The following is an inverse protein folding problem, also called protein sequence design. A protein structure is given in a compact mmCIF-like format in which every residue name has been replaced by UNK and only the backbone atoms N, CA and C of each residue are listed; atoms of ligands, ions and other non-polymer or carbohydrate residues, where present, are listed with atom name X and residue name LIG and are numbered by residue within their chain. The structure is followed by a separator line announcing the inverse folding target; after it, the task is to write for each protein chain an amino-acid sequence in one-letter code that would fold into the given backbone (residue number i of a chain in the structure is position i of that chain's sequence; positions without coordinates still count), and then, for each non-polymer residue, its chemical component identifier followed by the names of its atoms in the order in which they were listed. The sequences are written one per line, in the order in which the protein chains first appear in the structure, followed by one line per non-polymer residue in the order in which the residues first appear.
data_IF_527492662485
#
_entry.id   IF_527492662485
#
_cell.length_a   1.000
_cell.length_b   1.000
_cell.length_c   1.000
_cell.angle_alpha   90.00
_cell.angle_beta   90.00
_cell.angle_gamma   90.00
#
_symmetry.space_group_name_H-M   'P 1'
#
loop_
_entity.id
_entity.type
_entity.pdbx_description
1 polymer ?
#
# COMPACT_ATOMS: atom_id res chain seq x y z
N UNK A 1 -34.70 21.38 -22.49
CA UNK A 1 -33.36 21.97 -21.47
C UNK A 1 -32.35 21.04 -21.50
N UNK A 2 -31.36 21.48 -22.14
CA UNK A 2 -30.00 20.87 -22.71
C UNK A 2 -29.33 20.99 -21.37
N UNK A 3 -28.89 19.80 -21.20
CA UNK A 3 -27.75 19.96 -19.72
C UNK A 3 -26.51 20.02 -20.41
N UNK A 4 -25.53 20.87 -21.08
CA UNK A 4 -24.15 21.12 -21.27
C UNK A 4 -23.10 20.37 -20.40
N UNK A 5 -22.70 19.00 -20.80
CA UNK A 5 -21.46 18.30 -19.85
C UNK A 5 -20.63 19.36 -20.55
N UNK A 6 -20.18 20.07 -19.17
CA UNK A 6 -18.87 21.01 -18.96
C UNK A 6 -18.08 20.06 -18.93
N UNK A 7 -17.24 19.51 -19.89
CA UNK A 7 -16.08 18.60 -19.23
C UNK A 7 -14.92 19.49 -18.79
N UNK A 8 -14.77 19.66 -17.71
CA UNK A 8 -13.48 20.44 -17.28
C UNK A 8 -12.08 20.07 -18.07
N UNK A 9 -11.81 20.54 -18.76
CA UNK A 9 -9.87 19.98 -18.87
C UNK A 9 -9.41 20.76 -18.23
N UNK A 10 -8.68 19.79 -17.30
CA UNK A 10 -7.71 20.11 -16.11
C UNK A 10 -6.60 20.14 -16.99
N UNK A 11 -5.88 21.31 -17.64
CA UNK A 11 -5.21 21.68 -17.96
C UNK A 11 -3.56 21.15 -16.99
N UNK A 12 -2.87 19.86 -17.68
CA UNK A 12 -1.84 19.56 -16.87
C UNK A 12 -0.70 19.84 -17.50
N UNK A 13 -0.38 21.06 -17.54
CA UNK A 13 0.56 21.84 -18.52
C UNK A 13 1.95 21.52 -18.28
N UNK A 14 2.63 21.61 -17.19
CA UNK A 14 3.70 21.19 -16.76
C UNK A 14 4.26 19.19 -16.65
N UNK A 15 3.26 18.81 -16.59
CA UNK A 15 3.82 17.25 -16.93
C UNK A 15 3.84 17.16 -18.11
N UNK A 16 5.06 16.08 -18.27
CA UNK A 16 5.53 15.75 -19.08
C UNK A 16 4.52 15.17 -20.13
N UNK A 17 4.49 14.86 -21.45
CA UNK A 17 3.39 14.18 -22.15
C UNK A 17 3.42 12.54 -21.91
N UNK A 18 4.37 11.56 -21.45
CA UNK A 18 4.24 10.83 -20.79
C UNK A 18 3.31 10.74 -19.02
N UNK A 19 3.27 11.59 -18.35
CA UNK A 19 2.81 11.78 -17.40
C UNK A 19 1.83 12.00 -17.17
N UNK A 20 1.26 13.24 -18.23
CA UNK A 20 -0.33 13.04 -18.76
C UNK A 20 -0.55 11.79 -19.32
N UNK A 21 -0.16 11.28 -19.57
CA UNK A 21 -1.35 9.73 -20.61
C UNK A 21 -1.12 8.56 -19.37
N UNK A 22 -0.46 8.66 -18.19
CA UNK A 22 -0.92 8.19 -16.89
C UNK A 22 -1.94 8.48 -16.05
N UNK A 23 -1.80 9.94 -15.90
CA UNK A 23 -2.84 10.52 -15.31
C UNK A 23 -4.54 9.99 -16.27
N UNK A 24 -4.40 10.52 -17.35
CA UNK A 24 -5.44 9.84 -18.45
C UNK A 24 -6.16 8.72 -18.72
N UNK A 25 -5.30 7.59 -18.66
CA UNK A 25 -5.25 5.77 -18.51
C UNK A 25 -5.54 5.80 -16.70
N UNK A 26 -5.54 6.40 -16.01
CA UNK A 26 -6.18 6.13 -14.59
C UNK A 26 -7.77 6.65 -14.94
N UNK A 27 -7.56 7.83 -15.10
CA UNK A 27 -8.91 8.77 -14.79
C UNK A 27 -10.19 7.56 -16.44
N UNK A 28 -9.51 7.49 -17.28
CA UNK A 28 -9.93 6.38 -18.13
C UNK A 28 -10.91 4.68 -17.11
N UNK A 29 -9.97 4.38 -16.58
CA UNK A 29 -9.64 3.14 -15.96
C UNK A 29 -10.60 2.96 -15.30
N UNK A 30 -10.78 4.05 -13.73
CA UNK A 30 -11.56 4.15 -12.68
C UNK A 30 -12.76 4.94 -12.67
N UNK A 31 -13.27 5.52 -14.13
CA UNK A 31 -14.50 5.79 -14.95
C UNK A 31 -15.02 4.33 -15.35
N UNK A 32 -14.56 3.42 -16.41
CA UNK A 32 -14.42 2.31 -16.18
C UNK A 32 -15.19 1.47 -15.45
N UNK A 33 -14.39 1.55 -14.12
CA UNK A 33 -14.55 0.55 -12.94
C UNK A 33 -15.87 1.09 -12.75
N UNK A 34 -16.48 2.25 -12.29
CA UNK A 34 -17.47 3.05 -11.92
C UNK A 34 -18.68 3.18 -12.36
N UNK A 35 -18.33 2.82 -13.75
CA UNK A 35 -19.68 2.71 -14.79
C UNK A 35 -20.45 1.52 -15.02
N UNK A 36 -19.73 0.07 -14.35
CA UNK A 36 -20.05 -1.25 -14.27
C UNK A 36 -20.09 -1.60 -16.51
N UNK A 37 -19.28 -1.00 -17.04
CA UNK A 37 -19.13 -1.75 -18.33
C UNK A 37 -18.43 -3.02 -18.02
N UNK A 38 -17.76 -3.29 -17.48
CA UNK A 38 -17.27 -4.42 -16.61
C UNK A 38 -17.04 -5.18 -15.25
N UNK A 39 -17.33 -6.17 -15.44
CA UNK A 39 -16.71 -6.67 -14.01
C UNK A 39 -15.47 -6.94 -13.54
N UNK A 40 -14.33 -7.05 -14.67
CA UNK A 40 -13.04 -6.99 -14.07
C UNK A 40 -12.10 -5.83 -14.47
N UNK A 41 -13.42 -4.80 -14.63
CA UNK A 41 -12.52 -2.89 -14.41
C UNK A 41 -11.98 -2.46 -13.33
N UNK A 42 -12.17 -3.01 -12.28
CA UNK A 42 -11.78 -2.62 -11.06
C UNK A 42 -10.02 -2.86 -10.79
N UNK A 43 -9.60 -4.05 -11.22
CA UNK A 43 -8.61 -4.38 -11.17
C UNK A 43 -7.60 -3.63 -12.14
N UNK A 44 -7.59 -3.58 -13.51
CA UNK A 44 -7.14 -2.63 -14.30
C UNK A 44 -7.20 -1.11 -13.23
N UNK A 45 -8.15 -0.39 -12.83
CA UNK A 45 -8.50 0.41 -12.52
C UNK A 45 -7.22 0.85 -10.99
N UNK A 46 -7.24 -0.21 -10.38
CA UNK A 46 -6.04 -0.37 -9.39
C UNK A 46 -4.57 0.13 -9.70
N UNK A 47 -4.17 -1.40 -11.10
CA UNK A 47 -3.34 -1.08 -11.70
C UNK A 47 -2.34 -0.23 -12.23
N UNK A 48 -3.79 0.85 -12.83
CA UNK A 48 -3.66 2.39 -13.07
C UNK A 48 -3.11 3.41 -12.11
N UNK A 49 -3.53 3.18 -10.83
CA UNK A 49 -3.08 4.23 -10.27
C UNK A 49 -1.25 3.92 -9.38
N UNK A 50 -1.36 2.49 -9.70
CA UNK A 50 0.24 2.40 -9.47
C UNK A 50 1.15 2.61 -10.68
N UNK A 51 0.71 2.54 -11.86
CA UNK A 51 1.42 2.96 -12.67
C UNK A 51 1.42 4.51 -12.64
N UNK A 52 0.93 5.23 -12.51
CA UNK A 52 0.37 6.64 -11.77
C UNK A 52 1.48 7.02 -10.92
N UNK A 53 1.49 6.63 -9.92
CA UNK A 53 2.00 6.74 -8.36
C UNK A 53 3.64 6.57 -8.95
N UNK A 54 4.06 5.40 -9.93
CA UNK A 54 5.89 5.57 -9.97
C UNK A 54 6.41 6.74 -10.92
N UNK A 55 5.15 6.82 -12.38
CA UNK A 55 5.29 8.16 -13.00
C UNK A 55 5.27 9.67 -12.33
N UNK A 56 4.61 9.58 -11.20
CA UNK A 56 4.21 10.89 -10.60
C UNK A 56 4.86 11.26 -9.29
N UNK A 57 5.34 10.38 -8.30
CA UNK A 57 6.34 10.41 -7.35
C UNK A 57 7.76 10.99 -7.27
N UNK A 58 8.20 11.00 -8.61
CA UNK A 58 9.71 11.80 -8.23
C UNK A 58 9.49 13.02 -8.75
N UNK A 59 8.47 13.57 -9.18
CA UNK A 59 7.94 14.74 -9.78
C UNK A 59 6.82 15.69 -8.30
N UNK A 60 6.47 15.13 -7.79
CA UNK A 60 4.97 15.78 -6.81
C UNK A 60 5.59 16.53 -6.27
N UNK A 61 6.62 17.10 -5.53
CA UNK A 61 6.81 18.02 -4.99
C UNK A 61 7.29 19.40 -5.82
N UNK A 62 8.13 18.97 -6.66
CA UNK A 62 7.97 19.73 -8.16
C UNK A 62 7.03 20.57 -8.56
N UNK A 63 5.73 20.01 -8.56
CA UNK A 63 4.58 20.57 -9.13
C UNK A 63 3.90 21.72 -8.82
N UNK A 64 3.71 22.72 -9.59
CA UNK A 64 2.91 24.13 -9.44
C UNK A 64 1.76 23.43 -8.34
N UNK A 65 1.47 24.53 -7.41
CA UNK A 65 0.27 24.63 -6.25
C UNK A 65 -1.23 24.03 -7.10
N UNK A 66 -1.69 24.89 -8.81
CA UNK A 66 -2.91 24.89 -9.47
C UNK A 66 -2.78 23.21 -10.02
N UNK A 67 -1.64 22.88 -10.61
CA UNK A 67 -1.48 21.43 -11.13
C UNK A 67 -1.53 20.02 -9.62
N UNK A 68 -0.97 20.60 -9.15
CA UNK A 68 -0.52 19.74 -7.37
C UNK A 68 -2.12 19.71 -7.21
N UNK A 69 -2.80 20.47 -7.01
CA UNK A 69 -4.11 20.67 -6.72
C UNK A 69 -5.14 19.79 -7.52
N UNK A 70 -4.93 19.55 -8.98
CA UNK A 70 -5.89 19.30 -9.85
C UNK A 70 -5.64 18.01 -9.79
N UNK A 71 -4.25 17.16 -9.70
CA UNK A 71 -3.79 15.77 -9.29
C UNK A 71 -4.75 15.19 -8.03
N UNK A 72 -5.15 16.02 -6.95
CA UNK A 72 -6.12 16.19 -6.03
C UNK A 72 -7.33 15.31 -6.23
N UNK A 73 -7.48 16.15 -7.04
CA UNK A 73 -8.96 16.21 -7.80
C UNK A 73 -9.23 14.29 -8.36
N UNK A 74 -8.71 13.83 -8.30
CA UNK A 74 -8.34 12.27 -8.82
C UNK A 74 -9.16 11.48 -7.85
N UNK A 75 -10.80 10.73 -8.20
CA UNK A 75 -11.12 9.64 -7.63
C UNK A 75 -10.01 9.37 -7.29
N UNK A 76 -10.36 8.16 -5.92
CA UNK A 76 -9.91 7.11 -5.62
C UNK A 76 -8.79 7.27 -5.04
N UNK A 77 -7.86 8.47 -4.87
CA UNK A 77 -6.72 8.30 -5.17
C UNK A 77 -6.51 9.52 -3.38
N UNK A 78 -5.44 8.82 -2.97
CA UNK A 78 -4.78 9.76 -1.97
C UNK A 78 -3.57 10.35 -2.14
N UNK A 79 -2.97 11.81 -2.45
CA UNK A 79 -2.80 12.07 -2.55
C UNK A 79 -1.70 13.37 -2.00
N UNK A 80 -0.56 13.51 -1.47
CA UNK A 80 -0.02 14.25 -0.90
C UNK A 80 1.24 13.97 -1.04
N UNK A 81 2.17 15.78 -0.82
CA UNK A 81 3.35 16.07 -1.35
C UNK A 81 4.25 16.74 0.11
N UNK A 82 3.16 17.03 1.68
CA UNK A 82 3.76 17.53 2.17
C UNK A 82 4.17 16.23 3.19
N UNK A 83 5.30 16.61 4.06
CA UNK A 83 5.89 15.77 5.10
C UNK A 83 6.02 14.41 4.55
N UNK A 84 5.03 13.72 3.80
CA UNK A 84 5.33 12.26 3.11
C UNK A 84 4.81 12.57 1.98
N UNK A 85 5.79 12.43 1.05
CA UNK A 85 5.14 12.42 -0.83
C UNK A 85 4.60 10.80 -0.89
N UNK A 86 3.36 10.79 -1.47
CA UNK A 86 2.66 9.91 -1.62
C UNK A 86 1.43 9.63 -2.59
N UNK A 87 1.28 8.76 -3.15
CA UNK A 87 0.10 8.26 -4.14
C UNK A 87 -0.37 7.25 -3.66
N UNK A 88 -1.58 7.14 -2.92
CA UNK A 88 -2.03 5.71 -2.55
C UNK A 88 -3.59 5.70 -3.28
N UNK A 89 -3.74 4.19 -3.07
CA UNK A 89 -5.10 4.18 -3.57
C UNK A 89 -6.00 4.78 -1.96
N UNK A 90 -6.98 4.94 -2.45
CA UNK A 90 -8.20 5.21 -1.47
C UNK A 90 -8.98 3.90 -1.27
N UNK A 91 -8.40 3.37 0.10
CA UNK A 91 -9.21 2.48 0.12
C UNK A 91 -10.45 2.26 0.74
N UNK A 92 -11.05 2.90 1.34
CA UNK A 92 -12.57 3.26 1.43
C UNK A 92 -13.23 3.42 0.54
N UNK A 93 -12.72 4.24 -0.72
CA UNK A 93 -13.42 4.19 -2.03
C UNK A 93 -13.10 2.86 -2.77
N UNK A 94 -12.07 2.11 -2.71
CA UNK A 94 -11.74 0.92 -3.44
C UNK A 94 -12.85 -0.14 -2.94
N UNK A 95 -13.11 -0.55 -1.32
CA UNK A 95 -13.57 -1.33 -0.76
C UNK A 95 -15.46 -1.38 -1.57
N UNK A 96 -15.76 0.47 -1.67
CA UNK A 96 -16.89 0.51 -2.11
C UNK A 96 -17.62 0.28 -3.48
N UNK A 97 -16.89 0.84 -4.06
CA UNK A 97 -16.79 0.32 -5.45
C UNK A 97 -16.30 -1.02 -5.63
N UNK A 98 -15.56 -2.38 -5.05
CA UNK A 98 -15.64 -3.83 -4.95
C UNK A 98 -16.92 -4.30 -4.65
N UNK A 99 -17.88 -3.86 -3.28
CA UNK A 99 -18.55 -3.73 -2.48
C UNK A 99 -19.48 -4.19 -3.83
N UNK A 100 -19.70 -2.54 -4.67
CA UNK A 100 -20.84 -2.94 -5.33
C UNK A 100 -21.00 -3.23 -6.44
N UNK A 101 -19.76 -3.32 -7.41
CA UNK A 101 -19.34 -3.69 -8.92
C UNK A 101 -18.43 -4.52 -9.43
N UNK A 102 -17.66 -4.91 -7.84
CA UNK A 102 -16.44 -6.15 -8.12
C UNK A 102 -16.80 -7.32 -8.12
N UNK A 103 -16.11 -8.27 -8.59
CA UNK A 103 -16.03 -9.83 -8.32
C UNK A 103 -15.81 -10.36 -6.80
N UNK A 104 -15.77 -11.43 -6.34
CA UNK A 104 -15.07 -12.08 -5.26
C UNK A 104 -13.82 -11.56 -4.83
N UNK A 105 -13.14 -11.95 -6.23
CA UNK A 105 -11.43 -11.71 -6.06
C UNK A 105 -11.14 -10.04 -5.81
N UNK A 106 -12.15 -9.03 -6.21
CA UNK A 106 -12.04 -7.84 -5.92
C UNK A 106 -12.39 -7.22 -4.20
N UNK A 107 -13.57 -7.73 -3.98
CA UNK A 107 -13.93 -7.80 -2.55
C UNK A 107 -12.69 -8.35 -1.83
N UNK A 108 -12.30 -9.47 -2.07
CA UNK A 108 -11.29 -9.82 -1.12
C UNK A 108 -9.68 -9.17 -1.13
N UNK A 109 -9.75 -8.81 -2.31
CA UNK A 109 -8.46 -8.00 -2.44
C UNK A 109 -8.57 -6.56 -1.19
N UNK A 110 -9.78 -6.15 -1.74
CA UNK A 110 -9.64 -4.64 -1.15
C UNK A 110 -9.88 -4.87 0.46
N UNK A 111 -10.79 -5.65 0.33
CA UNK A 111 -10.68 -6.44 2.16
C UNK A 111 -9.70 -6.65 3.16
N UNK A 112 -8.32 -7.37 2.26
CA UNK A 112 -7.11 -7.44 2.63
C UNK A 112 -6.03 -5.99 3.20
N UNK A 113 -6.86 -5.63 1.68
CA UNK A 113 -5.63 -3.89 1.73
C UNK A 113 -6.31 -3.15 2.91
N UNK A 114 -8.00 -3.27 3.62
CA UNK A 114 -8.58 -2.71 4.20
C UNK A 114 -8.15 -3.13 6.15
N UNK A 115 -7.85 -4.50 5.89
CA UNK A 115 -7.35 -5.04 7.24
C UNK A 115 -5.53 -4.70 7.54
N UNK A 116 -5.15 -4.20 6.44
CA UNK A 116 -3.72 -3.56 6.02
C UNK A 116 -3.54 -2.29 6.88
N UNK A 117 -4.45 -1.44 6.22
CA UNK A 117 -4.55 -0.09 6.12
C UNK A 117 -5.93 0.34 7.13
N UNK A 118 -6.34 0.14 7.96
CA UNK A 118 -7.80 0.02 8.67
C UNK A 118 -8.46 1.93 8.63
N UNK A 119 -7.20 2.39 8.81
CA UNK A 119 -7.74 4.42 8.82
C UNK A 119 -7.01 5.11 8.52
N UNK A 120 -5.58 4.69 8.07
CA UNK A 120 -4.89 5.55 7.47
C UNK A 120 -3.71 5.00 6.51
N UNK A 121 -3.12 5.51 5.84
CA UNK A 121 -1.97 5.16 4.50
C UNK A 121 -0.45 4.51 5.31
N UNK A 122 -0.79 4.39 6.64
CA UNK A 122 0.31 3.60 7.09
C UNK A 122 -0.12 1.96 7.76
N UNK A 123 0.54 0.98 7.29
CA UNK A 123 -0.34 -0.19 8.00
C UNK A 123 -0.13 -0.58 9.04
N UNK A 124 -1.15 -1.57 9.53
CA UNK A 124 -1.77 -1.43 10.76
C UNK A 124 -0.61 -1.90 11.99
N UNK A 125 0.55 -2.57 11.52
CA UNK A 125 1.79 -3.14 12.34
C UNK A 125 2.73 -1.89 12.21
N UNK A 126 2.42 -0.35 11.58
CA UNK A 126 3.52 0.65 12.06
C UNK A 126 2.46 1.46 13.14
N UNK A 127 3.30 1.95 13.65
CA UNK A 127 2.80 3.05 14.67
C UNK A 127 3.83 4.42 14.37
N UNK A 128 2.72 5.21 13.70
CA UNK A 128 3.03 6.21 13.42
C UNK A 128 3.68 7.15 14.42
N UNK A 129 4.83 7.65 14.94
CA UNK A 129 4.97 8.57 15.64
C UNK A 129 5.53 10.12 15.14
N UNK A 130 5.80 10.29 14.06
CA UNK A 130 5.72 11.65 13.50
C UNK A 130 4.91 11.84 12.34
N UNK A 131 4.36 12.85 11.57
CA UNK A 131 3.93 12.95 10.51
C UNK A 131 4.48 12.33 9.02
N UNK A 132 5.78 12.11 9.06
CA UNK A 132 6.82 11.63 7.99
C UNK A 132 7.58 9.75 8.48
N UNK A 133 7.35 9.60 9.73
CA UNK A 133 7.99 8.54 10.61
C UNK A 133 7.37 7.63 11.51
N UNK A 134 7.27 6.47 11.75
CA UNK A 134 7.13 5.45 12.45
C UNK A 134 7.78 4.44 13.11
N UNK A 135 7.37 3.68 14.09
CA UNK A 135 8.57 2.51 14.11
C UNK A 135 7.56 0.87 13.99
N UNK A 136 7.99 -0.07 13.82
CA UNK A 136 7.30 -1.08 13.56
C UNK A 136 6.69 -1.81 15.03
N UNK A 137 5.27 -2.10 15.12
CA UNK A 137 4.84 -3.28 16.62
C UNK A 137 5.05 -4.47 15.62
N UNK A 138 6.31 -4.78 16.76
CA UNK A 138 6.31 -6.24 17.04
C UNK A 138 5.67 -7.06 18.34
N UNK A 139 5.40 -8.14 18.22
CA UNK A 139 5.27 -8.96 19.11
C UNK A 139 3.61 -9.79 19.29
N UNK A 140 3.06 -8.58 18.42
CA UNK A 140 0.79 -8.55 18.37
C UNK A 140 1.04 -9.65 17.46
N UNK A 141 1.45 -10.16 16.91
CA UNK A 141 1.16 -11.24 15.47
C UNK A 141 0.99 -10.32 14.69
N UNK A 142 0.98 -9.01 14.27
CA UNK A 142 0.40 -8.05 13.36
C UNK A 142 1.28 -8.57 11.68
N UNK A 143 2.33 -8.92 12.12
CA UNK A 143 2.94 -8.91 11.16
C UNK A 143 2.88 -9.90 10.40
N UNK A 144 2.64 -11.38 11.44
CA UNK A 144 2.63 -12.14 11.08
C UNK A 144 1.14 -12.69 10.46
N UNK A 145 0.15 -11.89 10.74
CA UNK A 145 -1.41 -12.27 10.24
C UNK A 145 -1.27 -11.14 9.29
N UNK A 146 -0.52 -10.28 8.67
CA UNK A 146 -0.59 -9.43 7.59
C UNK A 146 -0.05 -10.54 6.60
N UNK A 147 1.41 -10.83 6.67
CA UNK A 147 1.39 -12.06 5.67
C UNK A 147 0.75 -13.03 5.28
N UNK A 148 -0.26 -13.73 6.46
CA UNK A 148 -0.85 -14.72 5.99
C UNK A 148 -1.99 -14.14 5.17
N UNK A 149 -2.49 -13.21 5.27
CA UNK A 149 -3.78 -12.51 4.91
C UNK A 149 -3.60 -12.48 3.16
N UNK A 150 -2.41 -11.68 3.29
CA UNK A 150 -1.58 -11.66 1.67
C UNK A 150 -1.52 -12.89 0.71
N UNK A 151 -0.98 -14.36 1.63
CA UNK A 151 -0.80 -15.30 1.16
C UNK A 151 -1.94 -15.86 0.61
N UNK A 152 -2.96 -16.12 1.50
CA UNK A 152 -4.23 -16.30 1.37
C UNK A 152 -5.07 -15.92 -0.09
N UNK A 153 -5.44 -14.56 0.36
CA UNK A 153 -5.54 -13.82 -0.60
C UNK A 153 -4.97 -14.57 -2.31
N UNK A 154 -3.19 -14.12 -2.48
CA UNK A 154 -2.47 -14.99 -3.67
C UNK A 154 -3.05 -16.50 -3.96
N UNK A 155 -3.10 -17.21 -2.93
CA UNK A 155 -3.46 -18.83 -2.86
C UNK A 155 -5.19 -18.88 -3.72
N UNK A 156 -5.98 -17.81 -3.52
CA UNK A 156 -7.07 -18.24 -3.95
C UNK A 156 -7.28 -17.58 -5.37
N UNK A 157 -6.54 -16.45 -5.50
CA UNK A 157 -6.77 -15.63 -6.95
C UNK A 157 -5.45 -15.77 -7.45
N UNK A 158 -4.54 -17.15 -7.59
CA UNK A 158 -3.20 -16.95 -8.40
C UNK A 158 -3.03 -15.73 -9.50
N UNK A 159 -4.07 -15.24 -10.37
CA UNK A 159 -3.96 -14.68 -11.42
C UNK A 159 -4.75 -13.02 -11.18
N UNK A 160 -4.58 -12.98 -10.04
CA UNK A 160 -5.44 -11.55 -9.54
C UNK A 160 -4.75 -10.77 -8.67
N UNK A 161 -5.03 -9.33 -8.92
CA UNK A 161 -4.02 -8.41 -8.72
C UNK A 161 -2.36 -9.04 -7.83
N UNK A 162 -1.87 -9.54 -8.92
CA UNK A 162 -0.99 -10.64 -8.30
C UNK A 162 0.42 -9.62 -7.84
N UNK A 163 0.28 -8.46 -8.63
CA UNK A 163 1.49 -7.17 -8.09
C UNK A 163 1.09 -6.41 -6.85
N UNK A 164 0.36 -6.15 -6.82
CA UNK A 164 -0.53 -6.10 -5.25
C UNK A 164 -0.31 -6.68 -4.03
N UNK A 165 -0.87 -7.85 -4.13
CA UNK A 165 -0.34 -8.97 -3.51
C UNK A 165 1.34 -9.27 -2.84
N UNK A 166 1.72 -9.01 -3.95
CA UNK A 166 3.06 -9.41 -4.09
C UNK A 166 3.91 -7.95 -3.34
N UNK A 167 3.37 -6.94 -3.68
CA UNK A 167 3.88 -5.30 -2.78
C UNK A 167 3.66 -5.58 -0.86
N UNK A 168 2.64 -6.16 -0.66
CA UNK A 168 2.35 -6.40 0.41
C UNK A 168 2.70 -7.04 1.31
N UNK A 169 2.89 -8.20 0.67
CA UNK A 169 3.58 -10.06 1.17
C UNK A 169 5.59 -8.97 1.80
N UNK A 170 5.82 -8.57 0.52
CA UNK A 170 7.11 -8.04 0.76
C UNK A 170 7.18 -6.67 1.32
N UNK A 171 6.47 -5.78 1.25
CA UNK A 171 6.45 -4.91 2.58
C UNK A 171 6.79 -5.47 4.27
N UNK A 172 5.24 -6.35 4.72
CA UNK A 172 5.88 -7.51 5.31
C UNK A 172 7.29 -7.99 5.73
N UNK A 173 7.54 -8.29 4.48
CA UNK A 173 9.23 -8.94 4.98
C UNK A 173 10.21 -7.96 5.22
N UNK A 174 9.76 -7.12 4.60
CA UNK A 174 10.65 -6.14 5.15
C UNK A 174 11.18 -5.36 6.24
N UNK A 175 9.72 -5.53 6.62
CA UNK A 175 9.95 -5.08 8.39
C UNK A 175 10.61 -6.06 8.77
N UNK A 176 10.14 -7.82 8.60
CA UNK A 176 10.62 -8.81 9.58
C UNK A 176 12.35 -8.80 9.12
N UNK A 177 12.34 -8.19 8.29
CA UNK A 177 14.47 -8.38 7.73
C UNK A 177 15.10 -7.30 7.53
N UNK A 178 14.50 -5.93 7.34
CA UNK A 178 15.11 -4.94 7.77
C UNK A 178 14.89 -4.03 8.67
N UNK A 179 13.47 -3.71 9.14
CA UNK A 179 13.21 -2.68 9.70
C UNK A 179 13.90 -2.78 11.16
N UNK A 180 14.63 -1.22 11.81
CA UNK A 180 15.45 -1.11 12.51
C UNK A 180 15.35 -0.78 14.00
N UNK A 181 13.75 -0.08 13.61
CA UNK A 181 12.68 0.74 14.68
C UNK A 181 11.79 -0.02 15.40
N UNK A 182 11.73 -0.71 16.33
CA UNK A 182 10.90 -1.28 17.10
C UNK A 182 10.42 -0.27 18.11
N UNK A 183 8.56 -0.44 17.67
CA UNK A 183 8.06 0.15 19.12
C UNK A 183 8.32 -0.24 20.50
N UNK A 184 8.14 -1.51 20.29
CA UNK A 184 8.47 -2.19 21.65
C UNK A 184 9.55 -2.47 21.94
N UNK A 185 10.04 -3.60 23.22
CA UNK A 185 10.90 -4.12 23.38
C UNK A 185 11.64 -4.95 22.50
N UNK A 186 12.80 -5.64 23.30
CA UNK A 186 13.59 -6.96 22.15
C UNK A 186 12.57 -8.07 22.06
N UNK A 187 12.00 -7.97 23.89
CA UNK A 187 11.30 -10.03 23.34
C UNK A 187 9.90 -9.54 22.56
N UNK A 188 8.89 -8.89 22.32
CA UNK A 188 8.31 -8.84 21.71
C UNK A 188 8.84 -8.75 20.11
N UNK A 189 10.11 -8.47 19.74
CA UNK A 189 10.61 -8.48 18.30
C UNK A 189 11.40 -10.06 18.40
N UNK A 190 11.67 -10.44 19.45
CA UNK A 190 12.00 -12.09 19.34
C UNK A 190 10.51 -13.02 19.19
N UNK A 191 10.07 -12.60 19.77
CA UNK A 191 8.27 -13.47 20.01
C UNK A 191 8.13 -13.17 18.18
N UNK A 192 7.76 -12.22 17.87
CA UNK A 192 7.57 -12.13 16.50
C UNK A 192 7.90 -12.48 15.23
N UNK A 193 9.57 -12.60 15.29
CA UNK A 193 10.33 -13.19 14.17
C UNK A 193 10.26 -14.84 14.63
N UNK A 194 10.09 -15.37 15.81
CA UNK A 194 9.88 -17.01 16.04
C UNK A 194 8.77 -17.33 15.72
N UNK A 195 7.65 -16.17 15.79
CA UNK A 195 6.06 -17.06 15.59
C UNK A 195 6.04 -17.35 14.24
N UNK A 196 6.65 -15.95 13.24
CA UNK A 196 6.88 -16.02 11.76
C UNK A 196 7.61 -17.19 11.21
N UNK A 197 8.64 -17.75 11.80
CA UNK A 197 9.30 -18.79 11.53
C UNK A 197 8.47 -20.20 11.89
N UNK A 198 8.11 -19.87 12.88
CA UNK A 198 7.31 -21.50 12.65
C UNK A 198 6.19 -21.92 12.44
N UNK A 199 5.15 -20.32 11.62
CA UNK A 199 3.75 -20.11 11.05
C UNK A 199 4.32 -20.34 9.31
N UNK A 200 5.42 -19.60 8.60
CA UNK A 200 5.65 -20.04 7.24
C UNK A 200 7.53 -20.30 7.08
N UNK A 201 7.34 -21.86 7.91
CA UNK A 201 9.21 -22.77 7.53
C UNK A 201 9.64 -22.57 5.86
N UNK A 202 8.50 -22.45 5.36
CA UNK A 202 8.87 -22.30 3.49
C UNK A 202 9.15 -21.02 2.84
N UNK A 203 8.97 -19.61 3.81
CA UNK A 203 9.44 -18.34 3.66
C UNK A 203 10.12 -18.07 2.93
N UNK A 204 10.53 -17.46 1.89
CA UNK A 204 11.87 -17.02 1.17
C UNK A 204 12.66 -16.82 1.59
N UNK A 205 12.16 -15.64 3.53
CA UNK A 205 12.85 -14.86 4.00
C UNK A 205 13.28 -15.65 5.10
N UNK A 206 13.08 -17.09 5.59
CA UNK A 206 13.61 -18.02 6.55
C UNK A 206 14.81 -17.46 6.77
N UNK A 207 16.04 -18.13 6.12
CA UNK A 207 17.21 -17.32 6.05
C UNK A 207 17.73 -16.09 6.65
N UNK A 208 17.43 -15.29 6.55
CA UNK A 208 17.17 -14.07 7.10
C UNK A 208 16.89 -13.56 7.95
N UNK A 209 15.11 -13.92 8.06
CA UNK A 209 14.55 -13.60 9.87
C UNK A 209 15.32 -14.55 10.87
N UNK A 210 15.85 -16.03 10.48
CA UNK A 210 16.30 -16.26 11.51
C UNK A 210 17.96 -15.97 12.09
N UNK A 211 18.54 -15.47 10.64
CA UNK A 211 19.66 -14.66 11.09
C UNK A 211 19.31 -13.37 12.32
N UNK A 212 18.51 -12.78 11.74
CA UNK A 212 17.84 -11.53 12.79
C UNK A 212 17.79 -12.07 14.04
N UNK A 213 16.91 -13.01 14.01
CA UNK A 213 16.67 -13.50 15.45
C UNK A 213 17.81 -14.25 16.39
N UNK A 214 18.99 -14.35 15.95
CA UNK A 214 19.69 -14.79 16.35
C UNK A 214 20.56 -13.70 16.70
N UNK A 215 20.82 -12.96 15.87
CA UNK A 215 21.45 -11.54 16.37
C UNK A 215 21.12 -10.75 17.20
N UNK A 216 19.56 -10.91 17.41
CA UNK A 216 18.88 -10.36 18.31
C UNK A 216 19.18 -11.28 20.24
N UNK A 217 19.01 -12.10 19.74
CA UNK A 217 19.39 -13.40 21.15
C UNK A 217 20.85 -13.01 21.10
N UNK A 218 21.71 -13.04 20.48
CA UNK A 218 23.11 -12.56 21.17
C UNK A 218 23.71 -10.95 21.12
N UNK A 219 22.59 -10.25 21.16
CA UNK A 219 22.65 -8.52 21.24
C UNK A 219 23.50 -8.56 20.65
N UNK A 220 23.65 -8.26 19.02
CA UNK A 220 24.32 -8.33 17.81
C UNK A 220 23.32 -7.18 16.59
N UNK A 221 21.98 -7.42 17.08
CA UNK A 221 20.70 -6.71 16.28
C UNK A 221 21.23 -5.06 15.96
N UNK A 222 20.68 -4.62 15.24
CA UNK A 222 20.65 -3.39 14.65
C UNK A 222 19.28 -2.63 15.24
N UNK A 223 18.15 -3.36 15.69
CA UNK A 223 17.29 -2.98 16.23
C UNK A 223 17.49 -2.48 17.22
N UNK A 224 16.42 -1.25 17.29
CA UNK A 224 16.68 0.01 18.93
C UNK A 224 14.96 -0.45 19.06
N UNK A 225 15.08 -0.88 20.40
CA UNK A 225 13.58 -1.22 20.81
C UNK A 225 12.95 -0.15 21.80
N UNK A 226 12.02 0.21 21.78
CA UNK A 226 11.39 1.73 22.37
C UNK A 226 11.69 2.41 21.17
N UNK A 227 11.90 2.69 20.21
CA UNK A 227 13.06 3.34 19.53
C UNK A 227 11.99 4.41 19.07
N UNK A 228 12.47 5.92 18.95
CA UNK A 228 11.34 7.18 17.94
C UNK A 228 12.02 7.26 16.98
N UNK A 229 11.65 7.16 15.74
CA UNK A 229 12.27 7.37 14.72
C UNK A 229 12.25 8.94 14.44
N UNK A 230 13.30 8.79 13.39
CA UNK A 230 13.60 10.54 13.26
C UNK A 230 14.74 10.35 11.94
#
# INVERSE_FOLDING_TARGET
MGIRHLILVLLLTQLSPSDRVAVDRYRSAIQSAESAASRLAIEPAFSAARALREALIPKLESLGDEEFKNLQQLRGLLINREEVVFIKPDVDYFTKLAAARGDEADRAFFAALKATYPESVWPIYIEQQTDYSGCTRFGGMTLVEAYRVWLEFQRRFPDRYVNGAKEETEAVLHELTQSTCACGNAAGVEQELEQFLRRFPESPARVRIDQRLQSLRNRRSDIRPNCTSG
#
